data_IF_983572099451
#
_entry.id   IF_983572099451
#
_cell.length_a   1.000
_cell.length_b   1.000
_cell.length_c   1.000
_cell.angle_alpha   90.00
_cell.angle_beta   90.00
_cell.angle_gamma   90.00
#
_symmetry.space_group_name_H-M   'P 1'
#
loop_
_entity.id
_entity.type
_entity.pdbx_description
1 polymer ?
#
# COMPACT_ATOMS: atom_id res chain seq x y z
N UNK A 1 -4.44 6.55 16.21
CA UNK A 1 -3.05 5.58 16.88
C UNK A 1 -2.53 4.52 16.46
N UNK A 2 -1.57 3.88 15.87
CA UNK A 2 -0.61 3.05 15.41
C UNK A 2 -0.05 2.73 16.65
N UNK A 3 -0.21 1.52 17.28
CA UNK A 3 1.08 0.75 18.01
C UNK A 3 1.43 -0.38 17.41
N UNK A 4 2.97 -0.09 17.04
CA UNK A 4 3.65 -1.53 16.52
C UNK A 4 4.39 -1.90 17.60
N UNK A 5 4.43 -3.71 18.11
CA UNK A 5 5.73 -3.90 19.06
C UNK A 5 5.02 -5.07 18.28
N UNK A 6 6.88 -5.34 17.53
CA UNK A 6 7.36 -6.66 16.80
C UNK A 6 8.43 -7.23 17.24
N UNK A 7 8.06 -7.93 17.93
CA UNK A 7 8.68 -9.07 18.52
C UNK A 7 9.29 -10.38 17.77
N UNK A 8 10.41 -10.08 16.46
CA UNK A 8 10.89 -11.04 15.80
C UNK A 8 10.16 -12.09 14.47
N UNK A 9 9.48 -11.16 13.85
CA UNK A 9 9.00 -11.46 12.66
C UNK A 9 10.11 -12.06 11.79
N UNK A 10 9.99 -13.48 11.64
CA UNK A 10 10.46 -14.19 10.80
C UNK A 10 9.95 -14.41 9.40
N UNK A 11 10.37 -14.05 8.11
CA UNK A 11 9.47 -14.34 7.32
C UNK A 11 10.23 -15.58 6.50
N UNK A 12 9.40 -16.77 6.77
CA UNK A 12 9.69 -18.13 5.98
C UNK A 12 10.12 -17.60 4.59
N UNK A 13 10.92 -17.24 3.86
CA UNK A 13 10.97 -17.57 2.41
C UNK A 13 11.05 -19.00 1.89
N UNK A 14 9.59 -19.48 1.58
CA UNK A 14 9.83 -21.10 0.83
C UNK A 14 10.41 -21.23 -0.20
N UNK A 15 11.63 -20.66 -0.38
CA UNK A 15 11.93 -21.39 -1.82
C UNK A 15 12.25 -22.80 -2.07
N UNK A 16 10.71 -22.90 -3.14
CA UNK A 16 10.83 -24.22 -3.90
C UNK A 16 11.92 -24.26 -5.09
N UNK A 17 12.81 -24.97 -4.68
CA UNK A 17 13.61 -25.86 -5.83
C UNK A 17 12.47 -26.56 -6.45
N UNK A 18 12.12 -26.26 -7.67
CA UNK A 18 11.28 -27.27 -7.76
C UNK A 18 11.88 -27.68 -9.08
N UNK A 19 12.77 -29.38 -8.61
CA UNK A 19 13.48 -30.31 -9.57
C UNK A 19 12.87 -30.57 -10.94
N UNK A 20 12.58 -29.63 -12.02
CA UNK A 20 11.86 -30.44 -13.04
C UNK A 20 12.09 -31.44 -13.29
N UNK A 21 12.49 -32.75 -13.29
CA UNK A 21 12.73 -34.15 -13.42
C UNK A 21 12.37 -35.06 -13.00
N UNK A 22 11.41 -36.15 -12.98
CA UNK A 22 10.74 -37.20 -12.80
C UNK A 22 12.12 -37.71 -11.80
N UNK A 23 13.38 -38.54 -12.61
CA UNK A 23 14.64 -38.92 -11.70
C UNK A 23 14.99 -38.43 -10.82
N UNK A 24 15.15 -36.93 -10.30
CA UNK A 24 15.69 -36.13 -9.00
C UNK A 24 14.76 -36.31 -8.07
N UNK A 25 13.43 -36.88 -8.30
CA UNK A 25 12.57 -36.95 -7.40
C UNK A 25 12.55 -38.35 -6.88
N UNK A 26 12.99 -39.05 -7.47
CA UNK A 26 13.77 -40.45 -6.76
C UNK A 26 15.16 -40.65 -6.25
N UNK A 27 15.68 -39.88 -6.42
CA UNK A 27 17.25 -39.78 -5.56
C UNK A 27 17.39 -38.81 -4.31
N UNK A 28 16.37 -38.08 -4.36
CA UNK A 28 16.60 -37.07 -3.50
C UNK A 28 15.57 -36.88 -2.16
N UNK A 29 16.04 -38.09 -1.43
CA UNK A 29 15.36 -37.93 0.17
C UNK A 29 15.90 -36.83 0.87
N UNK A 30 16.50 -35.77 0.23
CA UNK A 30 17.17 -34.64 0.50
C UNK A 30 15.98 -33.76 1.32
N UNK A 31 16.03 -33.94 2.68
CA UNK A 31 15.10 -32.70 3.40
C UNK A 31 15.13 -31.56 2.57
N UNK A 32 14.21 -30.60 2.70
CA UNK A 32 13.73 -29.57 1.61
C UNK A 32 14.55 -28.60 3.31
N UNK A 33 15.74 -27.88 3.10
CA UNK A 33 16.24 -26.89 4.23
C UNK A 33 15.31 -25.44 3.66
N UNK A 34 14.86 -25.43 4.38
CA UNK A 34 13.73 -23.93 5.00
C UNK A 34 15.26 -23.12 5.28
N UNK A 35 15.22 -21.97 4.71
CA UNK A 35 16.07 -20.92 5.36
C UNK A 35 15.25 -19.76 5.71
N UNK A 36 15.54 -20.01 7.28
CA UNK A 36 14.66 -19.24 7.66
C UNK A 36 15.76 -17.92 7.51
N UNK A 37 14.74 -16.37 6.95
CA UNK A 37 15.73 -15.30 7.41
C UNK A 37 14.37 -14.03 7.86
N UNK A 38 15.41 -14.28 9.14
CA UNK A 38 14.67 -12.88 9.57
C UNK A 38 14.64 -11.75 8.85
N UNK A 39 13.34 -10.89 8.62
CA UNK A 39 12.82 -9.97 8.03
C UNK A 39 12.93 -8.54 9.10
N UNK A 40 12.26 -8.70 10.17
CA UNK A 40 12.30 -8.02 11.22
C UNK A 40 12.20 -8.34 12.30
N UNK A 41 13.29 -7.77 13.11
CA UNK A 41 13.86 -8.33 14.83
C UNK A 41 13.29 -6.91 15.76
N UNK A 42 12.92 -7.02 16.79
CA UNK A 42 12.65 -6.59 17.80
C UNK A 42 12.18 -4.52 17.00
N UNK A 43 10.64 -4.84 16.00
CA UNK A 43 10.58 -3.45 15.88
C UNK A 43 9.28 -2.72 16.94
N UNK A 44 9.60 -1.93 17.97
CA UNK A 44 8.80 -1.41 18.38
C UNK A 44 8.41 0.31 18.10
N UNK A 45 7.41 0.72 17.41
CA UNK A 45 6.87 2.57 17.48
C UNK A 45 5.64 2.77 17.93
N UNK A 46 5.44 4.04 17.84
CA UNK A 46 4.24 4.08 17.55
C UNK A 46 3.76 5.86 16.91
N UNK A 47 2.57 5.50 16.24
CA UNK A 47 2.47 6.74 15.13
C UNK A 47 0.97 7.51 15.96
N UNK A 48 1.22 8.34 16.13
CA UNK A 48 -0.15 9.35 17.09
C UNK A 48 -1.31 9.35 15.98
N UNK A 49 -1.91 9.68 16.35
CA UNK A 49 -3.14 10.34 15.31
C UNK A 49 -2.88 11.74 15.02
N UNK A 50 -3.02 11.66 13.36
CA UNK A 50 -2.82 13.16 13.01
C UNK A 50 -1.40 12.98 12.21
N UNK A 51 -0.78 12.23 12.89
CA UNK A 51 0.91 11.98 12.32
C UNK A 51 1.41 11.37 11.16
N UNK A 52 2.40 12.01 10.28
CA UNK A 52 3.08 11.35 9.19
C UNK A 52 4.11 11.16 9.84
N UNK A 53 4.78 9.37 9.21
CA UNK A 53 5.45 9.20 9.80
C UNK A 53 6.24 8.42 8.63
N UNK A 54 7.24 8.95 8.06
CA UNK A 54 8.41 8.26 6.95
C UNK A 54 9.04 6.85 7.37
N UNK A 55 8.73 5.83 6.75
CA UNK A 55 9.65 4.52 6.77
C UNK A 55 10.64 4.77 5.80
N UNK A 56 12.05 4.68 6.53
CA UNK A 56 13.24 4.61 5.69
C UNK A 56 14.45 4.00 5.90
N UNK A 57 15.56 3.84 5.16
CA UNK A 57 16.43 2.42 5.12
C UNK A 57 16.85 2.00 3.91
N UNK A 58 17.69 1.44 3.37
CA UNK A 58 18.43 0.78 2.17
C UNK A 58 17.39 -0.02 2.11
N UNK A 59 17.73 -0.54 0.42
CA UNK A 59 16.58 -1.72 -0.08
C UNK A 59 16.55 -3.19 0.75
N UNK A 60 15.93 -3.97 0.83
CA UNK A 60 15.67 -4.84 1.52
C UNK A 60 15.95 -4.97 3.21
N UNK A 61 15.89 -3.69 3.83
CA UNK A 61 15.80 -3.44 5.16
C UNK A 61 14.19 -4.10 6.28
N UNK A 62 13.31 -4.40 5.19
CA UNK A 62 12.24 -4.79 5.95
C UNK A 62 10.37 -3.75 5.44
N UNK A 63 10.85 -1.90 4.98
CA UNK A 63 9.98 -1.23 4.84
C UNK A 63 8.83 -1.73 4.19
N UNK A 64 8.78 -2.33 3.13
CA UNK A 64 7.73 -2.55 2.58
C UNK A 64 7.32 -3.96 3.06
N UNK A 65 7.68 -4.68 4.19
CA UNK A 65 7.57 -5.76 4.79
C UNK A 65 6.70 -5.30 6.18
N UNK A 66 7.03 -3.95 6.86
CA UNK A 66 6.35 -3.87 8.17
C UNK A 66 4.99 -2.68 7.43
N UNK A 67 5.02 -2.19 6.21
CA UNK A 67 3.65 -1.61 5.67
C UNK A 67 3.07 -2.89 5.56
N UNK A 68 3.25 -4.11 4.75
CA UNK A 68 2.32 -5.68 4.81
C UNK A 68 1.89 -5.87 6.19
N UNK A 69 2.41 -6.06 6.88
CA UNK A 69 2.07 -6.09 8.49
C UNK A 69 0.72 -4.85 8.49
N UNK A 70 1.01 -4.16 8.57
CA UNK A 70 0.41 -2.48 9.11
C UNK A 70 -1.27 -3.19 8.32
N UNK A 71 -1.12 -3.32 6.80
CA UNK A 71 -1.93 -3.56 5.65
C UNK A 71 -3.06 -5.06 6.71
N UNK A 72 -2.62 -5.94 6.85
CA UNK A 72 -2.65 -7.40 7.49
C UNK A 72 -2.55 -8.07 6.12
N UNK A 73 -1.95 -7.83 5.24
CA UNK A 73 -1.20 -8.50 3.98
C UNK A 73 -0.64 -9.89 4.31
N UNK A 74 0.35 -9.54 5.78
CA UNK A 74 0.99 -10.35 6.43
C UNK A 74 1.07 -9.82 7.69
N UNK A 75 1.18 -11.41 8.28
CA UNK A 75 0.88 -11.55 10.41
C UNK A 75 2.26 -11.37 10.45
N UNK A 76 2.36 -11.12 11.79
CA UNK A 76 3.98 -10.85 12.47
C UNK A 76 3.86 -12.70 13.33
N UNK A 77 4.83 -13.45 13.00
CA UNK A 77 5.56 -14.56 14.02
C UNK A 77 4.97 -14.19 15.31
N UNK A 78 5.37 -13.08 15.64
CA UNK A 78 5.49 -12.73 17.39
C UNK A 78 5.40 -11.57 17.42
N UNK A 79 4.56 -10.76 18.36
CA UNK A 79 4.50 -9.63 18.61
C UNK A 79 3.05 -9.28 18.19
N UNK A 80 2.52 -7.84 18.54
CA UNK A 80 0.85 -7.17 18.67
C UNK A 80 1.69 -6.18 17.31
N UNK A 81 0.27 -5.70 16.97
CA UNK A 81 0.03 -4.66 15.97
C UNK A 81 -1.61 -4.22 16.35
N UNK A 82 -1.13 -2.61 16.89
CA UNK A 82 -3.05 -2.24 17.27
C UNK A 82 -2.96 -0.84 16.34
N UNK A 83 -4.04 -1.01 15.66
CA UNK A 83 -4.50 0.25 14.57
C UNK A 83 -6.01 0.72 15.18
N UNK A 84 -6.31 1.45 15.04
CA UNK A 84 -7.32 2.49 15.35
C UNK A 84 -8.14 3.31 14.25
N UNK A 85 -9.11 2.72 14.10
CA UNK A 85 -9.82 3.40 12.87
C UNK A 85 -9.82 2.88 11.42
N UNK A 86 -10.30 3.32 10.27
CA UNK A 86 -10.84 3.26 8.99
C UNK A 86 -8.79 3.41 8.19
N UNK A 87 -8.31 2.38 7.83
CA UNK A 87 -7.25 2.46 7.32
C UNK A 87 -7.33 2.17 5.92
N UNK A 88 -6.81 3.02 4.96
CA UNK A 88 -6.21 2.87 3.34
C UNK A 88 -4.93 2.69 2.72
N UNK A 89 -4.94 1.93 1.93
CA UNK A 89 -3.82 1.52 1.26
C UNK A 89 -3.19 1.73 0.00
N UNK A 90 -2.29 2.51 -0.09
CA UNK A 90 -1.86 2.53 -1.87
C UNK A 90 -0.59 1.11 -2.07
N UNK A 91 -0.51 0.25 -1.22
CA UNK A 91 0.55 -0.78 -1.53
C UNK A 91 -0.48 -1.59 -2.85
N UNK A 92 -1.34 -1.58 -3.11
CA UNK A 92 -2.13 -2.45 -4.07
C UNK A 92 -2.47 -1.75 -4.59
N UNK A 93 -2.66 -0.37 -5.24
CA UNK A 93 -3.77 0.33 -6.20
C UNK A 93 -4.06 -0.67 -6.99
N UNK A 94 -5.19 0.03 -7.28
CA UNK A 94 -6.67 -1.44 -8.61
C UNK A 94 -6.53 -2.22 -7.63
N UNK A 95 -6.22 -2.70 -6.50
CA UNK A 95 -6.66 -4.28 -6.24
C UNK A 95 -8.39 -4.43 -6.07
N UNK A 96 -8.82 -5.25 -7.13
CA UNK A 96 -10.29 -5.46 -6.85
C UNK A 96 -10.92 -4.80 -8.21
N UNK A 97 -10.40 -4.56 -9.01
CA UNK A 97 -10.82 -3.88 -10.44
C UNK A 97 -10.68 -4.95 -11.23
N UNK A 98 -11.81 -5.09 -12.04
CA UNK A 98 -12.53 -5.51 -12.93
C UNK A 98 -12.31 -5.93 -14.74
N UNK A 99 -11.34 -5.94 -15.23
CA UNK A 99 -10.90 -5.70 -16.29
C UNK A 99 -11.90 -5.24 -17.35
N UNK A 100 -13.00 -6.07 -17.46
CA UNK A 100 -14.05 -5.91 -18.13
C UNK A 100 -15.22 -4.60 -17.68
N UNK A 101 -15.36 -4.58 -16.35
CA UNK A 101 -15.92 -3.43 -15.94
C UNK A 101 -15.37 -1.97 -16.26
N UNK A 102 -16.57 -1.24 -16.80
CA UNK A 102 -16.20 0.24 -16.81
C UNK A 102 -15.32 0.73 -15.51
N UNK A 103 -14.52 2.19 -16.02
CA UNK A 103 -13.98 2.67 -14.62
C UNK A 103 -14.51 3.12 -13.67
N UNK A 104 -15.95 3.85 -14.27
CA UNK A 104 -17.09 3.96 -13.46
C UNK A 104 -17.22 2.54 -12.22
N UNK A 105 -17.89 1.49 -12.75
CA UNK A 105 -18.17 0.75 -12.38
C UNK A 105 -16.60 -0.08 -10.97
N UNK A 106 -15.81 0.21 -11.47
CA UNK A 106 -14.41 -0.26 -10.77
C UNK A 106 -14.51 0.75 -9.53
N UNK A 107 -14.56 2.03 -9.73
CA UNK A 107 -14.85 2.98 -8.38
C UNK A 107 -16.00 2.41 -7.31
N UNK A 108 -17.14 2.50 -8.09
CA UNK A 108 -17.97 1.68 -6.91
C UNK A 108 -17.45 0.65 -5.95
N UNK A 109 -17.01 -0.94 -6.82
CA UNK A 109 -16.69 -1.96 -6.54
C UNK A 109 -15.24 -1.66 -5.54
N UNK A 110 -14.32 -0.59 -5.86
CA UNK A 110 -12.95 -0.28 -4.88
C UNK A 110 -13.14 0.20 -3.95
N UNK A 111 -13.66 1.28 -4.08
CA UNK A 111 -14.14 2.36 -3.15
C UNK A 111 -15.20 1.72 -1.89
N UNK A 112 -16.14 0.02 -2.57
CA UNK A 112 -16.60 -0.64 -1.50
C UNK A 112 -15.64 -1.48 -0.39
N UNK A 113 -14.69 -2.00 -1.18
CA UNK A 113 -13.24 -2.65 -0.37
C UNK A 113 -12.67 -2.14 0.45
N UNK A 114 -12.32 -0.78 0.05
CA UNK A 114 -12.36 0.40 1.66
C UNK A 114 -13.09 0.77 2.32
N UNK A 115 -14.71 -0.12 2.60
CA UNK A 115 -15.64 0.26 3.08
C UNK A 115 -16.48 1.44 3.07
N UNK A 116 -16.48 2.15 2.15
CA UNK A 116 -17.40 3.23 1.39
C UNK A 116 -18.87 2.59 1.24
N UNK A 117 -19.84 3.33 1.46
CA UNK A 117 -21.30 3.06 1.51
C UNK A 117 -21.66 3.47 0.07
N UNK A 118 -22.67 2.83 -0.55
CA UNK A 118 -23.24 3.48 -2.11
C UNK A 118 -23.46 5.28 -2.18
N UNK A 119 -23.82 5.03 -1.12
CA UNK A 119 -24.11 6.59 -0.86
C UNK A 119 -23.18 7.58 -0.68
N UNK A 120 -21.87 7.46 0.12
CA UNK A 120 -20.62 8.02 0.14
C UNK A 120 -19.73 7.76 -1.23
N UNK A 121 -20.05 6.76 -1.59
CA UNK A 121 -19.44 6.85 -3.43
C UNK A 121 -20.06 7.67 -3.86
N UNK A 122 -21.32 8.18 -4.60
CA UNK A 122 -22.25 8.59 -4.86
C UNK A 122 -22.08 10.05 -4.16
N UNK A 123 -21.46 10.41 -3.47
CA UNK A 123 -21.34 11.67 -3.10
C UNK A 123 -20.06 12.12 -3.53
N UNK A 124 -18.97 11.22 -3.72
CA UNK A 124 -17.65 11.61 -4.30
C UNK A 124 -17.27 11.28 -5.46
N UNK A 125 -18.32 10.67 -6.22
CA UNK A 125 -18.00 9.76 -7.50
C UNK A 125 -17.64 10.93 -8.66
N UNK A 126 -18.03 12.10 -8.87
CA UNK A 126 -18.22 12.97 -9.72
C UNK A 126 -16.59 13.22 -9.27
N UNK A 127 -16.43 13.95 -7.85
CA UNK A 127 -14.39 14.48 -7.58
C UNK A 127 -13.51 13.36 -7.86
N UNK A 128 -14.01 11.61 -7.88
CA UNK A 128 -12.89 11.11 -8.68
C UNK A 128 -12.82 10.84 -9.45
N UNK A 129 -13.67 11.20 -10.51
CA UNK A 129 -13.65 10.99 -12.04
C UNK A 129 -12.66 12.49 -12.63
N UNK A 130 -13.10 13.65 -11.93
CA UNK A 130 -12.34 14.90 -12.26
C UNK A 130 -10.79 14.19 -11.44
N UNK A 131 -10.57 13.99 -10.59
CA UNK A 131 -9.21 13.68 -10.28
C UNK A 131 -8.61 13.07 -10.91
N UNK A 132 -8.91 11.93 -11.78
CA UNK A 132 -8.43 11.44 -12.78
C UNK A 132 -8.02 11.63 -14.11
N UNK A 133 -8.85 12.45 -14.53
CA UNK A 133 -8.67 12.96 -15.45
C UNK A 133 -9.09 11.95 -16.65
N UNK A 134 -10.07 11.31 -16.67
CA UNK A 134 -10.50 10.24 -17.11
C UNK A 134 -12.13 10.31 -17.39
N UNK A 135 -12.07 11.22 -17.57
CA UNK A 135 -13.84 11.96 -17.83
C UNK A 135 -14.73 11.21 -18.92
N UNK A 136 -13.85 11.23 -19.88
CA UNK A 136 -13.94 10.70 -21.57
C UNK A 136 -14.18 9.14 -21.79
N UNK A 137 -12.71 8.78 -20.54
CA UNK A 137 -13.11 7.38 -21.16
C UNK A 137 -13.78 6.39 -19.54
N UNK A 138 -14.74 7.05 -18.97
CA UNK A 138 -14.73 6.62 -17.47
C UNK A 138 -15.85 5.39 -17.74
N UNK A 139 -16.15 5.38 -18.61
CA UNK A 139 -17.68 4.15 -19.46
C UNK A 139 -16.99 3.23 -20.03
N UNK A 140 -15.92 3.37 -20.40
CA UNK A 140 -14.39 2.15 -21.30
C UNK A 140 -14.55 1.13 -20.32
N UNK A 141 -14.45 -0.01 -20.80
CA UNK A 141 -13.79 -1.34 -19.86
C UNK A 141 -12.83 -1.18 -19.51
N UNK A 142 -11.73 -1.38 -18.52
CA UNK A 142 -10.69 -0.98 -17.39
C UNK A 142 -9.14 -1.37 -18.63
N UNK A 143 -9.72 -2.91 -19.12
CA UNK A 143 -9.02 -3.74 -20.19
C UNK A 143 -8.42 -2.93 -21.58
N UNK A 144 -9.18 -1.78 -21.46
CA UNK A 144 -8.56 -0.94 -22.62
C UNK A 144 -7.86 0.20 -22.31
N UNK A 145 -7.73 0.30 -20.99
CA UNK A 145 -6.43 1.72 -20.17
C UNK A 145 -5.48 1.68 -20.95
N UNK A 146 -4.45 2.82 -20.57
CA UNK A 146 -3.16 2.32 -20.32
C UNK A 146 -2.46 2.11 -18.88
N UNK A 147 -1.76 1.82 -18.68
CA UNK A 147 -0.75 1.49 -17.28
C UNK A 147 -1.27 2.86 -16.40
N UNK A 148 -1.15 4.04 -17.26
CA UNK A 148 -1.20 5.59 -16.53
C UNK A 148 -2.58 5.62 -15.84
N UNK A 149 -3.37 5.21 -17.21
CA UNK A 149 -4.85 5.29 -16.85
C UNK A 149 -5.70 4.51 -15.72
N UNK A 150 -4.77 3.12 -15.80
CA UNK A 150 -5.21 2.62 -14.89
C UNK A 150 -4.87 2.86 -13.60
N UNK A 151 -3.49 3.41 -12.98
CA UNK A 151 -3.00 4.20 -12.16
C UNK A 151 -3.43 5.08 -11.58
N UNK A 152 -4.00 6.25 -12.69
CA UNK A 152 -4.46 7.47 -12.17
C UNK A 152 -6.18 6.91 -11.32
N UNK A 153 -6.72 6.52 -12.08
CA UNK A 153 -7.86 5.95 -11.56
C UNK A 153 -7.99 5.28 -9.84
N UNK A 154 -6.94 4.39 -9.79
CA UNK A 154 -6.61 3.43 -8.79
C UNK A 154 -6.44 4.36 -7.87
N UNK A 155 -5.68 5.28 -7.86
CA UNK A 155 -4.67 5.89 -7.10
C UNK A 155 -6.02 6.95 -6.90
N UNK A 156 -6.73 7.61 -7.40
CA UNK A 156 -8.34 8.86 -7.44
C UNK A 156 -9.02 8.04 -6.77
N UNK A 157 -9.31 6.86 -6.86
CA UNK A 157 -10.00 6.14 -5.49
C UNK A 157 -9.65 5.77 -4.23
N UNK A 158 -8.40 5.59 -3.79
CA UNK A 158 -7.68 5.17 -2.59
C UNK A 158 -7.79 6.38 -2.22
N UNK A 159 -7.17 7.90 -2.47
CA UNK A 159 -6.91 8.89 -2.01
C UNK A 159 -8.30 9.25 -1.59
N UNK A 160 -9.64 9.29 -1.71
CA UNK A 160 -10.53 9.66 -1.68
C UNK A 160 -11.75 9.02 -0.87
N UNK A 161 -11.08 8.02 -0.32
CA UNK A 161 -11.59 7.31 0.74
C UNK A 161 -11.16 8.19 2.05
N UNK A 162 -12.01 8.60 2.85
CA UNK A 162 -12.03 9.17 4.04
C UNK A 162 -11.62 8.37 5.23
N UNK A 163 -10.10 7.90 5.17
CA UNK A 163 -9.53 7.31 6.02
C UNK A 163 -9.02 7.97 7.15
N UNK A 164 -8.52 7.40 7.73
CA UNK A 164 -8.26 7.90 9.62
C UNK A 164 -6.67 7.59 9.57
N UNK A 165 -6.59 6.20 8.76
CA UNK A 165 -4.45 6.08 8.67
C UNK A 165 -4.72 5.57 7.04
N UNK A 166 -3.40 6.13 6.77
CA UNK A 166 -3.34 5.94 5.21
C UNK A 166 -1.46 5.77 4.98
N UNK A 167 -1.98 4.45 4.45
CA UNK A 167 -0.29 3.66 4.26
C UNK A 167 0.14 4.01 2.88
N UNK A 168 1.42 4.27 2.55
CA UNK A 168 1.70 4.43 1.23
C UNK A 168 2.78 3.78 1.02
N UNK A 169 3.03 3.19 -0.10
CA UNK A 169 4.43 2.36 -0.59
C UNK A 169 4.97 3.19 -1.67
N UNK A 170 6.10 3.80 -1.82
CA UNK A 170 6.65 4.32 -2.95
C UNK A 170 5.92 5.03 -4.20
N UNK A 171 4.63 5.20 -4.46
CA UNK A 171 3.50 5.25 -5.43
C UNK A 171 3.25 6.51 -5.72
N UNK A 172 4.20 7.43 -5.57
CA UNK A 172 4.12 8.88 -5.90
C UNK A 172 4.40 9.05 -7.23
N UNK A 173 5.11 7.80 -8.32
CA UNK A 173 5.80 7.79 -9.22
C UNK A 173 4.39 7.72 -10.35
N UNK A 174 3.02 7.55 -10.04
CA UNK A 174 1.99 7.22 -10.98
C UNK A 174 1.55 8.70 -11.91
N UNK A 175 1.27 8.16 -13.00
CA UNK A 175 1.33 8.95 -14.06
C UNK A 175 2.27 9.91 -14.56
N UNK A 176 2.08 11.16 -15.16
CA UNK A 176 3.19 11.88 -16.08
C UNK A 176 3.57 13.01 -14.83
N UNK A 177 4.14 14.27 -14.69
CA UNK A 177 4.86 14.72 -13.85
C UNK A 177 3.66 15.88 -13.18
N UNK A 178 2.80 16.25 -13.79
CA UNK A 178 1.89 17.23 -13.85
C UNK A 178 0.72 16.27 -12.53
N UNK A 179 0.35 15.43 -12.94
CA UNK A 179 -0.12 14.33 -11.99
C UNK A 179 0.36 13.67 -10.57
N UNK A 180 1.73 13.81 -10.68
CA UNK A 180 1.96 13.81 -9.66
C UNK A 180 2.02 14.73 -8.63
N UNK A 181 2.65 15.87 -9.06
CA UNK A 181 2.26 17.11 -8.78
C UNK A 181 1.19 16.95 -7.72
N UNK A 182 -0.01 16.78 -8.78
CA UNK A 182 -1.78 16.75 -8.22
C UNK A 182 -1.89 15.47 -6.76
N UNK A 183 -0.65 14.82 -7.06
CA UNK A 183 -1.26 13.62 -5.71
C UNK A 183 -0.49 14.14 -5.02
N UNK A 184 1.17 14.73 -4.82
CA UNK A 184 1.31 15.21 -3.57
C UNK A 184 0.54 16.51 -2.76
N UNK A 185 0.22 17.48 -3.84
CA UNK A 185 -0.63 18.10 -3.14
C UNK A 185 -1.92 17.84 -1.94
N UNK A 186 -2.75 16.70 -2.91
CA UNK A 186 -3.92 16.10 -2.19
C UNK A 186 -3.53 15.22 -1.03
N UNK A 187 -1.88 14.95 -1.11
CA UNK A 187 -1.56 14.06 0.23
C UNK A 187 -1.51 15.11 1.59
N UNK A 188 -0.82 16.77 0.97
CA UNK A 188 -0.56 17.46 1.90
C UNK A 188 -1.91 17.98 2.44
N UNK A 189 -3.01 18.11 1.74
CA UNK A 189 -4.15 18.54 2.36
C UNK A 189 -4.85 17.44 2.61
N UNK A 190 -4.89 16.28 2.99
CA UNK A 190 -5.07 14.88 3.69
C UNK A 190 -4.34 14.90 4.79
N UNK A 191 -3.24 15.22 5.06
CA UNK A 191 -2.63 15.29 6.23
C UNK A 191 -2.86 16.77 7.31
N UNK A 192 -2.70 17.84 6.18
CA UNK A 192 -3.61 18.90 6.60
C UNK A 192 -5.32 19.12 7.72
N UNK A 193 -5.72 17.77 7.39
CA UNK A 193 -7.28 17.31 7.82
C UNK A 193 -6.86 16.25 8.61
N UNK A 194 -5.91 16.07 9.29
CA UNK A 194 -5.59 15.14 10.14
C UNK A 194 -5.52 13.90 10.36
N UNK A 195 -5.71 13.26 9.47
CA UNK A 195 -4.78 11.44 8.95
C UNK A 195 -4.08 11.59 9.12
N UNK A 196 -3.97 10.23 9.74
CA UNK A 196 -2.59 9.37 10.13
C UNK A 196 -1.69 8.68 8.87
N UNK A 197 -0.68 9.45 8.62
CA UNK A 197 -0.02 8.74 7.63
C UNK A 197 1.15 8.01 8.08
N UNK A 198 1.49 7.05 7.47
CA UNK A 198 2.68 6.12 7.27
C UNK A 198 3.09 5.90 5.32
N UNK A 199 4.30 6.77 5.85
CA UNK A 199 4.92 6.56 4.07
C UNK A 199 6.53 5.66 3.72
N UNK A 200 6.50 4.85 3.03
CA UNK A 200 7.43 4.42 2.47
C UNK A 200 8.17 5.28 1.22
N UNK A 201 9.14 5.75 1.35
CA UNK A 201 9.20 6.65 -0.11
C UNK A 201 10.79 6.79 -0.40
N UNK A 202 12.10 6.26 -1.13
CA UNK A 202 13.14 6.61 -1.59
C UNK A 202 13.86 8.31 -1.41
N UNK A 203 12.35 9.31 -1.89
CA UNK A 203 12.50 10.60 -2.11
C UNK A 203 12.25 11.25 -1.28
N UNK A 204 13.37 11.42 0.02
CA UNK A 204 14.02 12.10 0.84
C UNK A 204 13.16 13.54 0.79
N UNK A 205 13.17 14.31 -0.18
CA UNK A 205 12.62 15.31 0.07
C UNK A 205 10.94 15.53 -0.15
N UNK A 206 10.03 14.53 -0.53
CA UNK A 206 9.16 13.78 -0.05
C UNK A 206 8.44 13.61 1.43
N UNK A 207 9.94 13.08 2.10
CA UNK A 207 9.15 12.56 3.57
C UNK A 207 9.51 14.44 4.14
N UNK A 208 10.25 14.86 4.11
CA UNK A 208 10.68 15.54 4.76
C UNK A 208 9.39 17.09 4.51
N UNK A 209 8.88 16.70 3.39
CA UNK A 209 7.72 17.82 3.04
C UNK A 209 6.38 17.47 3.73
N UNK A 210 6.10 16.12 3.85
CA UNK A 210 4.81 15.07 4.25
C UNK A 210 4.82 14.87 5.67
N UNK A 211 6.20 14.30 6.24
CA UNK A 211 6.64 13.78 7.28
C UNK A 211 6.86 14.83 8.77
N UNK A 212 6.40 14.19 9.71
CA UNK A 212 6.90 14.72 10.95
C UNK A 212 8.29 14.49 11.68
N UNK A 213 8.28 13.39 11.45
CA UNK A 213 9.36 12.13 11.43
C UNK A 213 9.16 11.17 10.82
N UNK A 214 10.68 10.69 10.43
CA UNK A 214 11.06 8.66 10.02
C UNK A 214 11.82 8.34 11.02
N UNK A 215 11.45 7.13 11.18
CA UNK A 215 11.27 5.90 11.19
C UNK A 215 12.57 5.45 10.10
N UNK A 216 14.23 4.89 10.78
CA UNK A 216 15.36 4.52 10.35
C UNK A 216 15.05 3.31 10.94
N UNK A 217 15.16 2.11 9.33
CA UNK A 217 15.09 0.79 9.58
C UNK A 217 16.21 0.23 9.08
N UNK A 218 17.57 -0.52 9.61
CA UNK A 218 18.49 -0.99 9.58
C UNK A 218 18.62 -2.40 9.37
N UNK A 219 18.56 -3.44 9.27
CA UNK A 219 18.83 -4.58 8.94
C UNK A 219 17.23 -5.37 9.66
N UNK A 220 16.56 -4.90 9.69
CA UNK A 220 15.44 -5.11 10.53
C UNK A 220 15.26 -4.77 11.84
#
# INVERSE_FOLDING_TARGET
>A
EIGVRLVGSEMCIRDRDKGQSFKERLLFRKRNRYEIRPVLRDISFQVKRGEAVGLVGHNGCGKSTTLKLLTKILYPDKGTITMKGRVSSLIELGAGFHPDMSGRENIYTNASIFGLTKKEIDARLQTIIDFSELEEFIDNPVRTYSSGMYMRLAFSVAIHVNADILLIDEILGVGDVNFQQKCFQRLQEIKAAGTTIVIVSHAMEQIEQICDRSIWIDNG
#
